data_IF_388123220392
#
_entry.id   IF_388123220392
#
_cell.length_a   1.000
_cell.length_b   1.000
_cell.length_c   1.000
_cell.angle_alpha   90.00
_cell.angle_beta   90.00
_cell.angle_gamma   90.00
#
_symmetry.space_group_name_H-M   'P 1'
#
loop_
_entity.id
_entity.type
_entity.pdbx_description
1 polymer ?
#
# COMPACT_ATOMS: atom_id res chain seq x y z
N UNK A 1 -19.67 37.16 42.60
CA UNK A 1 -20.76 36.59 41.41
C UNK A 1 -20.15 35.14 40.53
N UNK A 2 -20.55 34.11 41.06
CA UNK A 2 -20.08 32.78 40.31
C UNK A 2 -21.28 32.76 38.89
N UNK A 3 -21.52 32.81 37.56
CA UNK A 3 -21.75 32.14 36.51
C UNK A 3 -21.77 30.72 36.44
N UNK A 4 -22.95 30.01 36.51
CA UNK A 4 -22.98 28.89 37.29
C UNK A 4 -23.31 28.46 35.00
N UNK A 5 -21.96 27.76 34.82
CA UNK A 5 -22.29 27.22 33.48
C UNK A 5 -23.18 26.46 32.83
N UNK A 6 -23.97 26.78 31.85
CA UNK A 6 -25.10 26.93 31.43
C UNK A 6 -24.87 25.09 30.99
N UNK A 7 -26.36 24.19 31.20
CA UNK A 7 -26.53 22.67 31.26
C UNK A 7 -25.52 22.34 29.52
N UNK A 8 -25.97 23.61 28.60
CA UNK A 8 -25.09 23.55 27.61
C UNK A 8 -23.74 22.80 27.54
N UNK A 9 -22.95 23.86 28.60
CA UNK A 9 -21.51 23.80 28.34
C UNK A 9 -20.75 22.36 29.17
N UNK A 10 -21.63 22.18 30.40
CA UNK A 10 -21.54 20.72 30.97
C UNK A 10 -21.79 19.50 29.67
N UNK A 11 -22.91 19.15 29.05
CA UNK A 11 -22.81 18.69 27.79
C UNK A 11 -21.68 18.76 26.79
N UNK A 12 -21.29 20.08 26.90
CA UNK A 12 -20.13 19.88 25.54
C UNK A 12 -18.72 19.50 26.11
N UNK A 13 -18.61 19.89 27.48
CA UNK A 13 -17.54 19.63 28.30
C UNK A 13 -17.20 17.46 28.49
N UNK A 14 -18.29 17.38 29.06
CA UNK A 14 -18.73 15.88 29.04
C UNK A 14 -18.00 14.72 27.46
N UNK A 15 -18.82 15.30 26.60
CA UNK A 15 -18.79 15.15 25.09
C UNK A 15 -17.19 15.05 24.39
N UNK A 16 -16.72 16.61 25.24
CA UNK A 16 -14.98 16.68 24.86
C UNK A 16 -14.61 15.89 25.55
N UNK A 17 -14.31 15.70 26.86
CA UNK A 17 -13.80 14.03 28.02
C UNK A 17 -13.95 13.23 27.73
N UNK A 18 -14.95 12.69 26.79
CA UNK A 18 -14.94 11.50 26.85
C UNK A 18 -14.13 10.99 25.43
N UNK A 19 -14.47 11.94 24.32
CA UNK A 19 -13.55 11.88 23.13
C UNK A 19 -11.65 11.87 23.49
N UNK A 20 -11.55 12.38 24.37
CA UNK A 20 -10.34 12.77 24.85
C UNK A 20 -9.49 11.25 25.65
N UNK A 21 -10.87 10.68 26.54
CA UNK A 21 -10.58 9.70 27.48
C UNK A 21 -10.34 8.27 25.84
N UNK A 22 -11.10 8.50 25.16
CA UNK A 22 -11.41 7.41 23.78
C UNK A 22 -9.92 7.69 23.16
N UNK A 23 -9.63 8.90 22.74
CA UNK A 23 -8.49 9.59 22.40
C UNK A 23 -7.04 8.97 23.24
N UNK A 24 -7.13 8.76 24.07
CA UNK A 24 -6.08 8.35 25.01
C UNK A 24 -6.24 6.62 24.87
N UNK A 25 -7.35 6.04 25.42
CA UNK A 25 -7.29 4.74 25.47
C UNK A 25 -6.83 4.40 24.16
N UNK A 26 -6.95 5.02 22.66
CA UNK A 26 -7.02 4.27 21.45
C UNK A 26 -5.50 4.37 21.32
N UNK A 27 -4.63 5.38 21.99
CA UNK A 27 -3.05 5.24 21.82
C UNK A 27 -2.52 4.05 22.27
N UNK A 28 -3.16 4.06 23.94
CA UNK A 28 -2.80 3.17 24.70
C UNK A 28 -2.75 1.75 23.99
N UNK A 29 -3.80 1.16 22.97
CA UNK A 29 -4.11 0.34 22.81
C UNK A 29 -2.75 -0.10 21.32
N UNK A 30 -3.37 0.89 20.77
CA UNK A 30 -2.41 0.70 19.61
C UNK A 30 -0.72 0.47 20.37
N UNK A 31 -0.31 1.44 20.70
CA UNK A 31 1.38 1.19 21.84
C UNK A 31 1.17 -0.66 21.82
N UNK A 32 0.12 -0.56 22.69
CA UNK A 32 0.54 -2.24 23.21
C UNK A 32 0.67 -3.46 22.24
N UNK A 33 -0.20 -3.24 20.94
CA UNK A 33 -0.46 -3.91 19.78
C UNK A 33 0.95 -3.91 19.00
N UNK A 34 1.61 -2.50 19.15
CA UNK A 34 3.14 -2.43 18.30
C UNK A 34 4.26 -2.88 19.23
N UNK A 35 4.07 -3.27 20.38
CA UNK A 35 5.03 -4.15 21.09
C UNK A 35 4.84 -5.47 20.91
N UNK A 36 3.54 -5.89 20.99
CA UNK A 36 3.45 -7.17 20.57
C UNK A 36 3.24 -7.70 18.93
N UNK A 37 3.14 -7.23 18.55
CA UNK A 37 4.14 -7.12 16.86
C UNK A 37 5.37 -7.38 17.02
N UNK A 38 6.47 -6.70 17.52
CA UNK A 38 7.29 -6.23 17.82
C UNK A 38 8.34 -7.58 18.59
N UNK A 39 7.42 -7.96 19.51
CA UNK A 39 7.63 -9.22 20.29
C UNK A 39 7.68 -10.26 19.21
N UNK A 40 6.53 -10.76 18.08
CA UNK A 40 6.43 -11.69 17.08
C UNK A 40 5.08 -12.37 18.25
N UNK A 41 4.19 -11.66 18.86
CA UNK A 41 3.26 -12.49 19.60
C UNK A 41 1.82 -12.04 19.10
N UNK A 42 2.16 -10.89 18.03
CA UNK A 42 0.51 -10.54 17.56
C UNK A 42 -0.20 -11.39 16.07
N UNK A 43 0.89 -12.02 15.76
CA UNK A 43 0.69 -12.94 14.81
C UNK A 43 -0.16 -14.86 15.33
N UNK A 44 0.31 -14.69 16.31
CA UNK A 44 0.32 -16.49 17.42
C UNK A 44 -1.15 -15.72 17.87
N UNK A 45 -1.25 -14.68 18.58
CA UNK A 45 -2.86 -14.37 18.87
C UNK A 45 -3.87 -13.70 17.84
N UNK A 46 -3.82 -13.76 16.65
CA UNK A 46 -4.38 -14.13 15.67
C UNK A 46 -4.80 -15.64 14.78
N UNK A 47 -4.24 -16.64 15.79
CA UNK A 47 -4.27 -17.89 15.44
C UNK A 47 -5.75 -18.23 16.63
N UNK A 48 -6.06 -19.76 15.78
CA UNK A 48 -7.32 -20.54 17.17
C UNK A 48 -6.67 -20.84 18.34
N UNK A 49 -5.51 -20.65 18.41
CA UNK A 49 -4.68 -21.30 19.56
C UNK A 49 -4.44 -19.94 20.63
N UNK A 50 -4.11 -18.94 19.90
CA UNK A 50 -3.84 -17.99 20.58
C UNK A 50 -2.43 -17.55 21.41
N UNK A 51 -2.21 -17.24 22.64
CA UNK A 51 -1.05 -16.91 23.68
C UNK A 51 -1.26 -17.45 25.01
N UNK A 52 -0.99 -18.16 25.47
CA UNK A 52 -0.75 -18.27 27.16
C UNK A 52 0.45 -17.91 27.75
N UNK A 53 0.50 -16.80 28.24
CA UNK A 53 1.90 -15.71 28.70
C UNK A 53 2.83 -17.15 29.98
N UNK A 54 2.36 -17.60 30.66
CA UNK A 54 2.94 -18.75 31.44
C UNK A 54 3.49 -19.65 30.57
N UNK A 55 3.53 -19.82 29.23
CA UNK A 55 3.95 -21.10 28.68
C UNK A 55 4.99 -20.18 27.89
N UNK A 56 5.66 -19.28 27.83
CA UNK A 56 6.61 -18.33 26.97
C UNK A 56 8.14 -18.21 27.33
N UNK A 57 8.51 -18.81 27.01
CA UNK A 57 10.33 -18.54 28.04
C UNK A 57 10.53 -17.27 27.31
N UNK A 58 11.47 -16.52 27.80
CA UNK A 58 11.97 -15.28 27.25
C UNK A 58 10.93 -13.91 27.66
N UNK A 59 9.97 -13.98 27.99
CA UNK A 59 9.42 -12.95 28.34
C UNK A 59 8.80 -12.71 29.83
N UNK A 60 8.37 -11.91 30.20
CA UNK A 60 8.31 -11.41 31.71
C UNK A 60 6.56 -11.75 31.62
N UNK A 61 6.17 -12.48 32.58
CA UNK A 61 4.70 -12.99 32.28
C UNK A 61 3.90 -12.11 33.03
N UNK A 62 4.23 -11.36 33.88
CA UNK A 62 3.37 -10.24 34.82
C UNK A 62 2.65 -9.06 34.12
N UNK A 63 4.22 -8.72 33.03
CA UNK A 63 4.07 -7.47 32.29
C UNK A 63 3.37 -7.90 31.23
N UNK A 64 3.30 -9.29 30.58
CA UNK A 64 2.87 -9.65 29.01
C UNK A 64 1.38 -10.16 29.67
N UNK A 65 1.05 -11.03 30.75
CA UNK A 65 -0.24 -10.61 31.10
C UNK A 65 -1.35 -9.54 31.36
N UNK A 66 -0.68 -8.45 32.15
CA UNK A 66 -1.61 -7.24 31.94
C UNK A 66 -1.40 -6.61 31.03
N UNK A 67 -0.65 -6.56 29.97
CA UNK A 67 -0.97 -6.14 28.46
C UNK A 67 -2.00 -7.00 27.92
N UNK A 68 -2.10 -8.65 27.76
CA UNK A 68 -3.12 -9.03 26.67
C UNK A 68 -4.39 -8.95 27.81
N UNK A 69 -4.89 -8.61 29.28
CA UNK A 69 -6.11 -8.62 29.69
C UNK A 69 -5.96 -6.68 29.47
N UNK A 70 -5.48 -6.28 29.66
CA UNK A 70 -5.96 -4.59 29.30
C UNK A 70 -6.33 -4.55 27.77
N UNK A 71 -5.97 -5.42 26.63
CA UNK A 71 -6.54 -5.97 25.56
C UNK A 71 -7.69 -6.30 25.05
N UNK A 72 -7.83 -7.16 26.71
CA UNK A 72 -9.25 -8.29 26.83
C UNK A 72 -10.24 -6.78 27.22
N UNK A 73 -10.00 -5.99 27.94
CA UNK A 73 -11.02 -4.88 28.96
C UNK A 73 -11.15 -3.97 27.43
N UNK A 74 -10.23 -3.69 26.38
CA UNK A 74 -10.43 -3.12 25.22
C UNK A 74 -11.23 -3.49 24.06
N UNK A 75 -11.87 -4.53 24.55
CA UNK A 75 -12.63 -5.86 23.39
C UNK A 75 -11.78 -6.42 22.27
N UNK A 76 -10.45 -5.78 22.17
CA UNK A 76 -9.71 -6.37 20.88
C UNK A 76 -9.07 -7.82 21.14
N UNK A 77 -8.73 -8.73 22.19
CA UNK A 77 -8.70 -9.84 22.52
C UNK A 77 -9.98 -10.53 23.87
N UNK A 78 -10.37 -11.86 23.46
CA UNK A 78 -10.74 -12.35 24.61
C UNK A 78 -9.81 -13.46 25.24
N UNK A 79 -10.23 -13.73 26.29
CA UNK A 79 -9.90 -14.80 27.04
C UNK A 79 -10.29 -16.42 27.27
N UNK A 80 -9.66 -17.15 26.59
CA UNK A 80 -10.03 -18.81 26.70
C UNK A 80 -9.27 -19.53 28.34
N UNK A 81 -10.33 -20.70 28.40
CA UNK A 81 -10.52 -20.89 29.17
C UNK A 81 -8.68 -21.63 29.65
N UNK A 82 -8.16 -21.61 31.15
CA UNK A 82 -6.62 -21.57 31.54
C UNK A 82 -5.92 -20.88 31.07
N UNK A 83 -6.10 -19.42 31.24
CA UNK A 83 -5.37 -17.99 31.14
C UNK A 83 -4.80 -18.07 29.57
N UNK A 84 -5.72 -18.52 28.76
CA UNK A 84 -5.35 -18.43 27.22
C UNK A 84 -5.87 -17.00 26.35
N UNK A 85 -4.91 -16.06 25.93
CA UNK A 85 -5.72 -15.21 24.64
C UNK A 85 -5.58 -15.35 23.79
N UNK A 86 -6.73 -14.86 23.03
CA UNK A 86 -6.30 -14.29 21.45
C UNK A 86 -7.36 -13.34 20.95
N UNK A 87 -7.20 -12.58 19.59
CA UNK A 87 -8.09 -12.14 18.72
C UNK A 87 -9.80 -12.37 19.31
N UNK A 88 -10.51 -11.54 19.28
CA UNK A 88 -11.69 -11.54 19.70
C UNK A 88 -12.39 -12.06 18.63
N UNK A 89 -12.43 -11.26 17.41
CA UNK A 89 -12.71 -11.64 16.05
C UNK A 89 -11.73 -11.77 15.18
N UNK A 90 -11.19 -12.99 14.93
CA UNK A 90 -10.36 -13.52 14.09
C UNK A 90 -10.55 -13.12 12.42
N UNK A 91 -11.85 -12.93 12.18
CA UNK A 91 -11.98 -12.89 10.70
C UNK A 91 -11.47 -10.80 10.20
N UNK A 92 -11.93 -10.37 11.69
CA UNK A 92 -10.89 -8.92 11.88
C UNK A 92 -9.90 -8.84 12.11
N UNK A 93 -8.97 -10.04 12.25
CA UNK A 93 -7.16 -9.68 12.62
C UNK A 93 -6.33 -9.61 11.35
N UNK A 94 -7.04 -9.56 9.84
CA UNK A 94 -5.96 -9.09 8.79
C UNK A 94 -5.87 -7.33 8.82
N UNK A 95 -7.43 -6.75 9.49
CA UNK A 95 -7.53 -5.36 9.50
C UNK A 95 -6.88 -4.62 10.87
N UNK A 96 -7.03 -5.60 11.84
CA UNK A 96 -6.11 -5.24 12.98
C UNK A 96 -5.01 -4.92 12.80
N UNK A 97 -3.94 -6.20 12.42
CA UNK A 97 -2.80 -6.10 11.83
C UNK A 97 -2.37 -4.91 10.67
N UNK A 98 -3.19 -4.43 9.74
CA UNK A 98 -2.64 -3.58 8.77
C UNK A 98 -2.50 -2.41 9.50
N UNK A 99 -4.00 -1.84 10.37
CA UNK A 99 -4.03 -0.91 11.42
C UNK A 99 -2.11 -0.59 12.21
N UNK A 100 -1.99 -1.96 12.77
CA UNK A 100 -0.57 -1.63 13.57
C UNK A 100 0.23 -1.54 12.55
N UNK A 101 0.27 -2.10 11.57
CA UNK A 101 1.69 -1.99 10.08
C UNK A 101 1.49 -0.77 9.85
N UNK A 102 0.61 -0.23 9.57
CA UNK A 102 0.37 1.35 8.79
C UNK A 102 0.65 2.56 10.24
N UNK A 103 0.58 2.23 11.59
CA UNK A 103 0.68 3.06 12.72
C UNK A 103 2.59 2.73 12.86
N UNK A 104 3.21 1.26 12.43
CA UNK A 104 4.49 1.13 12.63
C UNK A 104 5.14 2.13 11.58
N UNK A 105 4.86 1.82 10.17
CA UNK A 105 5.15 2.80 9.55
C UNK A 105 5.14 4.46 9.35
N UNK A 106 4.30 5.09 10.11
CA UNK A 106 4.42 6.51 10.04
C UNK A 106 4.64 6.90 11.83
N UNK A 107 5.35 5.58 12.03
CA UNK A 107 5.43 6.01 14.10
C UNK A 107 6.83 7.18 14.01
N UNK A 108 7.93 7.37 12.93
CA UNK A 108 8.64 8.28 13.44
C UNK A 108 8.44 9.42 13.12
N UNK A 109 7.45 9.68 11.67
CA UNK A 109 6.80 10.90 11.26
C UNK A 109 6.21 11.28 12.20
N UNK A 110 5.64 10.87 12.66
CA UNK A 110 4.26 11.23 13.94
C UNK A 110 4.93 11.30 14.99
N UNK A 111 5.89 10.50 15.60
CA UNK A 111 6.31 11.63 17.04
C UNK A 111 7.18 12.64 16.74
N UNK A 112 7.88 12.82 15.42
CA UNK A 112 8.71 13.91 15.15
C UNK A 112 8.11 15.34 14.55
N UNK A 113 6.85 15.22 14.48
CA UNK A 113 6.11 16.01 13.50
C UNK A 113 6.17 17.15 13.95
N UNK A 114 6.65 17.89 15.33
CA UNK A 114 6.78 19.36 15.88
C UNK A 114 7.97 19.54 15.06
N UNK A 115 8.98 19.17 14.91
CA UNK A 115 10.04 19.77 13.93
C UNK A 115 9.67 19.39 12.83
N UNK A 116 8.57 18.19 11.82
CA UNK A 116 8.47 18.86 10.50
C UNK A 116 7.34 20.15 10.61
N UNK A 117 6.76 20.34 11.71
CA UNK A 117 5.41 21.70 11.12
C UNK A 117 6.66 22.66 11.87
N UNK A 118 7.50 22.65 12.33
CA UNK A 118 8.90 23.88 12.49
C UNK A 118 9.48 24.25 11.29
N UNK A 119 9.55 23.34 10.53
CA UNK A 119 10.78 23.16 9.30
C UNK A 119 11.95 23.16 9.54
N UNK A 120 12.32 22.63 10.82
CA UNK A 120 12.89 22.08 11.41
C UNK A 120 14.35 21.27 10.52
N UNK A 121 12.86 20.55 9.91
CA UNK A 121 13.52 18.72 9.45
C UNK A 121 12.35 18.71 8.01
N UNK A 122 12.53 17.70 7.15
CA UNK A 122 11.71 17.70 5.77
C UNK A 122 11.50 16.24 5.38
N UNK A 123 10.26 16.33 5.21
CA UNK A 123 9.84 14.52 4.92
C UNK A 123 10.85 13.87 3.76
N UNK A 124 11.26 12.87 3.92
CA UNK A 124 11.91 12.32 2.94
C UNK A 124 13.75 12.59 2.94
N UNK A 125 13.69 13.60 3.45
CA UNK A 125 14.99 13.89 4.15
C UNK A 125 15.35 13.84 6.19
N UNK A 126 15.77 12.47 6.80
CA UNK A 126 16.19 12.67 7.98
C UNK A 126 14.93 11.73 8.85
N UNK A 127 13.58 12.16 8.44
CA UNK A 127 12.44 11.79 8.92
C UNK A 127 11.84 11.46 7.80
N UNK A 128 11.48 9.77 7.44
CA UNK A 128 10.68 9.25 6.27
C UNK A 128 9.80 8.42 7.58
N UNK A 129 9.03 7.72 6.51
CA UNK A 129 8.17 5.96 6.91
C UNK A 129 9.46 4.92 6.83
N UNK A 130 8.37 3.78 7.65
CA UNK A 130 9.44 2.53 7.45
C UNK A 130 8.48 1.70 6.26
N UNK A 131 9.59 1.72 4.86
CA UNK A 131 8.76 1.23 3.72
C UNK A 131 8.16 -0.50 3.82
N UNK A 132 9.15 -1.13 4.59
CA UNK A 132 8.41 -2.70 4.85
C UNK A 132 7.18 -2.52 5.53
N UNK A 133 7.16 -1.85 6.71
CA UNK A 133 5.78 -1.70 7.39
C UNK A 133 4.60 -1.27 6.37
N UNK A 134 5.17 -0.19 5.40
CA UNK A 134 4.32 0.54 4.80
C UNK A 134 3.46 -0.56 3.50
N UNK A 135 4.70 -1.32 2.90
CA UNK A 135 4.32 -2.43 1.70
C UNK A 135 3.84 -2.98 2.60
N UNK A 136 4.05 -3.80 3.71
CA UNK A 136 2.86 -4.56 4.77
C UNK A 136 1.51 -4.05 4.81
N UNK A 137 1.30 -2.85 5.22
CA UNK A 137 -0.16 -2.48 5.57
C UNK A 137 -0.76 -2.40 4.14
N UNK A 138 -0.32 -1.36 2.91
CA UNK A 138 -0.83 -1.32 1.99
C UNK A 138 -1.15 -2.55 1.44
N UNK A 139 -0.42 -4.38 1.52
CA UNK A 139 -0.84 -5.56 0.77
C UNK A 139 -1.88 -6.12 1.58
N UNK A 140 -2.25 -5.60 2.89
CA UNK A 140 -3.27 -6.40 3.22
C UNK A 140 -4.79 -4.94 2.71
N UNK A 141 -4.39 -4.33 2.15
CA UNK A 141 -5.75 -3.11 2.02
C UNK A 141 -6.10 -3.84 0.63
N UNK A 142 -4.95 -3.61 -0.30
CA UNK A 142 -4.74 -3.88 -1.56
C UNK A 142 -4.92 -5.20 -2.27
N UNK A 143 -4.97 -6.28 -1.90
CA UNK A 143 -5.40 -7.45 -1.84
C UNK A 143 -6.72 -7.67 -1.99
N UNK A 144 -7.64 -7.22 -0.63
CA UNK A 144 -8.80 -7.40 -0.55
C UNK A 144 -9.75 -6.56 -1.29
N UNK A 145 -9.38 -5.47 -2.02
CA UNK A 145 -9.95 -4.58 -2.89
C UNK A 145 -9.71 -4.41 -4.45
N UNK A 146 -8.37 -4.25 -4.36
CA UNK A 146 -7.93 -4.07 -5.50
C UNK A 146 -7.15 -5.06 -6.65
N UNK A 147 -6.84 -5.98 -5.75
CA UNK A 147 -5.99 -7.24 -6.99
C UNK A 147 -6.73 -7.98 -7.68
N UNK A 148 -7.75 -8.24 -7.24
CA UNK A 148 -9.22 -9.23 -8.52
C UNK A 148 -9.41 -8.15 -9.41
N UNK A 149 -9.58 -6.92 -8.88
CA UNK A 149 -9.95 -5.20 -9.64
C UNK A 149 -9.01 -5.26 -10.54
N UNK A 150 -7.68 -5.08 -10.63
CA UNK A 150 -6.54 -4.56 -11.28
C UNK A 150 -6.03 -5.87 -12.32
N UNK A 151 -6.24 -7.52 -11.20
CA UNK A 151 -6.10 -8.45 -12.85
C UNK A 151 -7.35 -8.45 -13.83
N UNK A 152 -8.37 -8.12 -13.20
CA UNK A 152 -9.17 -8.06 -14.00
C UNK A 152 -8.90 -7.12 -15.54
N UNK A 153 -8.74 -6.44 -15.65
CA UNK A 153 -8.06 -5.05 -16.41
C UNK A 153 -6.64 -5.51 -16.80
N UNK A 154 -5.61 -6.22 -15.99
CA UNK A 154 -4.63 -6.94 -16.96
C UNK A 154 -5.00 -7.90 -17.77
N UNK A 155 -5.73 -8.64 -16.99
CA UNK A 155 -6.08 -10.07 -18.44
C UNK A 155 -7.03 -9.62 -19.37
N UNK A 156 -7.88 -8.46 -19.82
CA UNK A 156 -7.91 -7.81 -20.40
C UNK A 156 -6.95 -7.36 -22.14
N UNK A 157 -6.02 -7.12 -21.56
CA UNK A 157 -4.82 -6.44 -22.17
C UNK A 157 -4.55 -7.75 -23.37
N UNK A 158 -4.62 -9.14 -22.89
CA UNK A 158 -4.30 -10.22 -23.19
C UNK A 158 -3.17 -10.21 -23.48
N UNK A 159 -2.04 -10.05 -22.00
CA UNK A 159 -0.46 -10.67 -21.99
C UNK A 159 0.00 -11.45 -21.55
N UNK A 160 1.19 -11.98 -21.44
CA UNK A 160 1.81 -13.25 -21.27
C UNK A 160 2.76 -13.06 -20.10
N UNK A 161 3.23 -11.56 -20.10
CA UNK A 161 4.67 -11.13 -19.02
C UNK A 161 4.03 -9.64 -18.61
N UNK A 162 4.28 -9.31 -16.85
CA UNK A 162 3.72 -8.69 -16.63
C UNK A 162 5.24 -7.96 -15.64
N UNK A 163 5.85 -6.67 -15.61
CA UNK A 163 6.40 -5.70 -14.60
C UNK A 163 5.64 -5.20 -13.44
N UNK A 164 5.90 -5.24 -12.26
CA UNK A 164 5.27 -4.65 -11.30
C UNK A 164 5.96 -3.79 -10.84
N UNK A 165 5.93 -2.62 -10.93
CA UNK A 165 6.81 -1.26 -10.34
C UNK A 165 6.41 -0.89 -8.90
N UNK A 166 6.93 -0.77 -8.04
CA UNK A 166 6.48 -0.32 -6.19
C UNK A 166 5.35 -1.88 -5.96
N UNK A 167 6.35 -3.05 -6.29
CA UNK A 167 5.54 -4.10 -5.78
C UNK A 167 5.41 -4.64 -4.39
N UNK A 168 6.28 -3.31 -3.64
CA UNK A 168 6.47 -3.67 -2.18
C UNK A 168 6.90 -5.03 -1.79
N UNK A 169 6.12 -6.07 -1.20
CA UNK A 169 6.52 -7.21 -0.85
C UNK A 169 6.65 -8.53 -2.03
N UNK A 170 5.65 -8.01 -2.88
CA UNK A 170 5.73 -8.91 -4.10
C UNK A 170 4.32 -9.87 -4.41
N UNK A 171 3.54 -9.42 -3.17
CA UNK A 171 2.67 -9.64 -2.89
C UNK A 171 1.26 -10.05 -4.27
N UNK A 172 1.06 -8.74 -5.04
CA UNK A 172 0.47 -8.65 -6.47
C UNK A 172 0.80 -9.67 -7.33
N UNK A 173 1.94 -9.77 -7.49
CA UNK A 173 2.86 -10.53 -8.94
C UNK A 173 2.56 -12.15 -7.99
N UNK A 174 2.55 -12.69 -6.57
CA UNK A 174 2.27 -14.03 -6.26
C UNK A 174 0.89 -14.37 -6.37
N UNK A 175 0.02 -12.99 -6.29
CA UNK A 175 -1.54 -13.23 -6.05
C UNK A 175 -1.39 -13.65 -7.45
N UNK A 176 -1.26 -12.97 -9.25
CA UNK A 176 -1.35 -13.49 -10.87
C UNK A 176 -0.79 -14.77 -10.36
N UNK A 177 0.61 -15.40 -9.76
CA UNK A 177 0.49 -16.42 -10.16
C UNK A 177 -0.17 -17.85 -9.57
N UNK A 178 -0.91 -17.76 -8.75
CA UNK A 178 -1.83 -18.03 -8.06
C UNK A 178 -3.36 -18.14 -9.01
N UNK A 179 -3.54 -16.98 -10.10
CA UNK A 179 -4.84 -16.46 -10.27
C UNK A 179 -5.06 -16.95 -12.03
N UNK A 180 -3.70 -16.73 -12.77
CA UNK A 180 -3.78 -16.71 -14.04
C UNK A 180 -2.95 -17.34 -14.64
N UNK A 181 -2.44 -18.00 -15.92
CA UNK A 181 -1.60 -18.46 -16.83
C UNK A 181 -0.47 -17.37 -17.31
N UNK A 182 -0.08 -16.16 -16.51
CA UNK A 182 0.65 -15.74 -16.85
C UNK A 182 1.95 -16.63 -16.32
N UNK A 183 3.08 -16.10 -17.65
CA UNK A 183 4.40 -17.07 -17.48
C UNK A 183 5.57 -16.35 -16.89
N UNK A 184 5.68 -15.01 -17.13
CA UNK A 184 6.35 -14.18 -16.52
C UNK A 184 6.32 -12.83 -15.80
N UNK A 185 6.53 -12.99 -14.36
CA UNK A 185 5.95 -12.18 -13.51
C UNK A 185 6.90 -11.98 -12.53
N UNK A 186 7.55 -10.73 -12.90
CA UNK A 186 8.56 -9.46 -11.73
C UNK A 186 8.19 -8.60 -11.26
N UNK A 187 8.54 -8.32 -9.46
CA UNK A 187 7.89 -7.79 -9.01
C UNK A 187 9.57 -6.81 -9.32
N UNK A 188 9.33 -5.35 -8.61
CA UNK A 188 10.33 -4.22 -8.33
C UNK A 188 10.40 -3.54 -7.71
N UNK A 189 11.13 -3.52 -6.74
CA UNK A 189 10.91 -2.43 -5.36
C UNK A 189 12.11 -1.50 -5.45
N UNK A 190 12.50 -0.49 -4.80
CA UNK A 190 13.22 0.00 -4.06
C UNK A 190 13.74 -0.32 -2.97
N UNK A 191 12.45 -1.10 -1.85
CA UNK A 191 13.05 -1.04 -0.71
C UNK A 191 13.46 -2.77 -0.93
N UNK A 192 14.88 -3.01 -0.41
CA UNK A 192 15.61 -4.03 -0.15
C UNK A 192 14.63 -5.11 1.05
N UNK A 193 14.21 -4.14 2.00
CA UNK A 193 13.48 -4.78 2.80
C UNK A 193 11.94 -4.93 2.86
N UNK A 194 11.50 -4.60 2.22
CA UNK A 194 9.99 -5.32 1.38
C UNK A 194 10.63 -6.33 0.48
N UNK A 195 11.22 -6.58 -0.45
CA UNK A 195 11.53 -7.32 -0.95
C UNK A 195 11.81 -8.81 -0.19
N UNK A 196 12.91 -8.53 0.53
CA UNK A 196 13.65 -9.48 1.91
C UNK A 196 11.87 -10.35 2.61
N UNK A 197 11.33 -9.48 2.29
CA UNK A 197 9.65 -10.30 3.88
C UNK A 197 9.25 -10.88 2.38
N UNK A 198 8.85 -10.68 1.18
CA UNK A 198 8.45 -11.14 0.38
C UNK A 198 9.07 -12.59 0.13
N UNK A 199 9.94 -12.66 -0.15
CA UNK A 199 10.98 -13.83 -0.17
C UNK A 199 10.81 -14.67 0.97
N UNK A 200 10.89 -14.08 2.04
CA UNK A 200 10.60 -15.03 3.48
C UNK A 200 8.95 -15.30 3.16
N UNK A 201 8.43 -14.90 2.80
CA UNK A 201 6.74 -14.92 2.79
C UNK A 201 6.67 -15.94 1.61
N UNK A 202 7.67 -16.73 0.80
CA UNK A 202 7.77 -17.57 -0.50
C UNK A 202 6.69 -16.83 -1.64
N UNK A 203 6.94 -15.36 -1.80
CA UNK A 203 6.18 -14.81 -2.68
C UNK A 203 6.91 -14.76 -3.95
N UNK A 204 8.15 -15.06 -3.92
CA UNK A 204 9.32 -15.73 -5.14
C UNK A 204 9.61 -16.91 -5.25
N UNK A 205 8.35 -17.43 -6.07
CA UNK A 205 7.82 -18.74 -6.43
C UNK A 205 7.66 -18.84 -7.79
N UNK A 206 7.88 -19.96 -8.43
CA UNK A 206 7.05 -20.39 -9.83
C UNK A 206 7.93 -18.92 -10.99
N UNK A 207 6.75 -18.86 -11.64
CA UNK A 207 6.81 -17.80 -12.54
C UNK A 207 7.38 -16.42 -11.90
N UNK A 208 7.45 -16.19 -10.43
CA UNK A 208 7.69 -14.91 -9.76
C UNK A 208 8.91 -14.98 -9.51
N UNK A 209 9.46 -13.78 -10.47
CA UNK A 209 10.78 -12.70 -9.22
C UNK A 209 10.67 -11.54 -8.99
N UNK A 210 11.50 -11.24 -7.52
CA UNK A 210 11.64 -10.36 -7.49
C UNK A 210 13.08 -9.34 -7.18
N UNK A 211 12.84 -8.14 -7.78
CA UNK A 211 13.97 -7.58 -7.99
C UNK A 211 14.00 -5.97 -6.97
N UNK A 212 15.09 -5.66 -6.28
CA UNK A 212 15.43 -4.98 -5.57
C UNK A 212 16.22 -3.86 -7.01
N UNK A 213 15.40 -3.00 -7.23
CA UNK A 213 15.44 -1.54 -8.50
C UNK A 213 14.72 -0.58 -8.27
N UNK A 214 15.33 0.58 -8.89
CA UNK A 214 14.60 2.14 -8.47
C UNK A 214 13.84 2.19 -9.95
N UNK A 215 12.73 2.34 -10.40
CA UNK A 215 11.69 2.83 -11.10
C UNK A 215 12.09 3.92 -12.31
N UNK A 216 13.31 5.11 -11.38
CA UNK A 216 13.56 6.21 -12.26
C UNK A 216 14.94 5.50 -12.93
N UNK A 217 15.73 4.70 -12.83
CA UNK A 217 16.68 4.22 -13.24
C UNK A 217 16.57 2.57 -13.84
N UNK A 218 15.41 2.42 -14.76
CA UNK A 218 14.72 1.00 -14.91
C UNK A 218 15.62 0.31 -16.22
N UNK A 219 16.73 0.54 -16.67
CA UNK A 219 17.25 0.09 -17.45
C UNK A 219 18.60 -0.91 -16.73
N UNK A 220 18.75 -0.55 -15.76
CA UNK A 220 19.45 -1.59 -15.04
C UNK A 220 19.15 -2.64 -14.68
N UNK A 221 17.80 -2.52 -14.12
CA UNK A 221 16.64 -3.73 -13.96
C UNK A 221 16.56 -4.62 -15.30
N UNK A 222 16.58 -4.08 -16.54
CA UNK A 222 15.75 -4.22 -18.06
C UNK A 222 17.06 -5.11 -18.10
N UNK A 223 18.48 -5.05 -17.44
CA UNK A 223 19.58 -6.08 -18.11
C UNK A 223 19.49 -7.31 -17.59
N UNK A 224 18.79 -7.26 -15.79
CA UNK A 224 18.52 -8.11 -15.19
C UNK A 224 17.35 -9.32 -15.65
N UNK A 225 16.29 -8.63 -16.58
CA UNK A 225 15.22 -9.50 -17.37
C UNK A 225 15.47 -10.53 -18.46
N UNK A 226 15.19 -11.68 -18.53
CA UNK A 226 15.08 -12.68 -19.72
C UNK A 226 14.50 -11.95 -20.93
N UNK A 227 12.86 -11.16 -20.59
CA UNK A 227 12.75 -11.13 -21.96
C UNK A 227 11.65 -9.07 -21.47
N UNK A 228 11.51 -8.43 -22.34
CA UNK A 228 10.85 -7.48 -21.73
C UNK A 228 9.32 -7.49 -21.75
N UNK A 229 8.98 -6.64 -20.51
CA UNK A 229 7.36 -7.16 -20.51
C UNK A 229 6.96 -6.71 -21.18
N UNK A 230 5.03 -7.25 -21.79
CA UNK A 230 4.44 -6.50 -22.39
C UNK A 230 3.83 -5.26 -21.42
N UNK A 231 3.34 -5.84 -20.43
CA UNK A 231 2.78 -4.58 -18.94
C UNK A 231 3.56 -4.29 -18.02
N UNK A 232 3.84 -2.99 -17.89
CA UNK A 232 4.45 -2.76 -16.88
C UNK A 232 3.69 -2.40 -16.11
N UNK A 233 2.66 -2.94 -14.87
CA UNK A 233 2.21 -2.38 -13.66
C UNK A 233 2.61 -1.35 -12.72
N UNK A 234 2.00 -0.44 -12.49
CA UNK A 234 1.85 0.40 -11.50
C UNK A 234 0.69 0.69 -10.40
N UNK A 235 0.76 0.14 -8.89
CA UNK A 235 -0.46 0.05 -8.44
C UNK A 235 -0.24 1.13 -7.04
N UNK A 236 -0.69 1.97 -7.03
CA UNK A 236 -0.38 3.39 -5.87
C UNK A 236 0.37 3.31 -5.54
N UNK A 237 1.29 3.61 -7.10
CA UNK A 237 3.08 4.25 -6.69
C UNK A 237 3.16 5.37 -7.07
N UNK A 238 2.29 5.66 -8.26
CA UNK A 238 2.78 7.08 -9.15
C UNK A 238 2.65 8.79 -7.75
N UNK A 239 1.61 7.98 -6.95
CA UNK A 239 1.30 9.39 -6.10
C UNK A 239 1.99 9.62 -5.50
N UNK A 240 2.94 8.79 -4.79
CA UNK A 240 4.17 8.87 -4.14
C UNK A 240 5.31 10.03 -5.01
N UNK A 241 4.55 10.44 -6.01
CA UNK A 241 5.90 11.01 -7.00
C UNK A 241 4.88 12.88 -7.40
N UNK A 242 5.69 13.64 -7.60
CA UNK A 242 5.45 15.00 -8.34
C UNK A 242 5.79 15.10 -10.02
N UNK A 243 5.04 15.78 -10.51
CA UNK A 243 5.01 15.44 -11.82
C UNK A 243 5.98 15.04 -12.31
N UNK A 244 7.50 15.56 -12.10
CA UNK A 244 8.71 15.85 -12.79
C UNK A 244 9.04 14.25 -12.41
N UNK A 245 8.84 13.82 -11.52
CA UNK A 245 8.95 12.45 -10.81
C UNK A 245 8.17 11.68 -11.53
N UNK A 246 7.22 11.69 -12.08
CA UNK A 246 6.50 10.70 -12.72
C UNK A 246 6.91 10.58 -14.43
N UNK A 247 7.07 11.83 -14.42
CA UNK A 247 7.34 12.33 -16.25
C UNK A 247 9.06 11.14 -16.12
N UNK A 248 9.85 11.36 -15.08
CA UNK A 248 11.11 10.33 -15.02
C UNK A 248 11.29 8.91 -15.09
N UNK A 249 10.18 8.60 -14.30
CA UNK A 249 9.66 6.91 -14.44
C UNK A 249 9.38 6.54 -15.67
N UNK A 250 8.35 7.13 -16.42
CA UNK A 250 7.68 6.87 -17.46
C UNK A 250 8.59 7.15 -18.33
N UNK A 251 9.13 8.32 -18.39
CA UNK A 251 10.87 7.99 -19.65
C UNK A 251 11.59 6.56 -19.48
N UNK A 252 11.80 6.33 -18.23
CA UNK A 252 12.76 5.52 -17.85
C UNK A 252 11.82 3.87 -18.53
N UNK A 253 10.80 4.05 -18.09
CA UNK A 253 9.84 2.97 -18.97
C UNK A 253 10.09 2.64 -20.19
N UNK A 254 10.02 3.93 -20.74
CA UNK A 254 10.00 4.47 -22.18
C UNK A 254 11.21 3.55 -22.61
N UNK A 255 12.27 4.29 -22.28
CA UNK A 255 13.56 3.86 -22.56
C UNK A 255 13.87 2.10 -22.61
N UNK A 256 13.45 1.68 -21.37
CA UNK A 256 13.82 0.40 -21.07
C UNK A 256 12.88 -1.04 -22.44
N UNK A 257 11.73 -0.19 -21.75
CA UNK A 257 10.59 -0.83 -22.63
C UNK A 257 10.07 -0.23 -23.52
N UNK A 258 10.18 -0.15 -25.07
CA UNK A 258 9.12 1.15 -25.74
C UNK A 258 8.37 0.53 -26.46
N UNK A 259 7.66 -0.41 -26.14
CA UNK A 259 7.00 -1.20 -26.52
C UNK A 259 5.40 -1.83 -25.30
N UNK A 260 6.17 -1.68 -24.34
CA UNK A 260 5.08 -2.37 -23.46
C UNK A 260 4.10 -1.36 -23.07
N UNK A 261 3.24 -1.34 -22.68
CA UNK A 261 1.85 -0.88 -22.19
C UNK A 261 2.34 -0.66 -20.94
N UNK A 262 1.38 0.43 -20.03
CA UNK A 262 0.80 0.42 -18.47
C UNK A 262 0.31 0.20 -18.23
N UNK A 263 -0.35 -0.34 -17.03
CA UNK A 263 -1.03 -0.39 -16.53
C UNK A 263 -1.23 0.19 -14.84
N UNK A 264 -1.72 1.75 -14.72
CA UNK A 264 -2.05 2.41 -14.00
C UNK A 264 -3.27 1.44 -13.08
N UNK A 265 -2.92 1.53 -11.41
CA UNK A 265 -4.52 1.59 -10.65
C UNK A 265 -3.98 2.77 -9.58
N UNK A 266 -4.57 3.74 -9.69
CA UNK A 266 -4.43 4.87 -8.93
C UNK A 266 -6.00 5.30 -7.92
N UNK A 267 -5.89 5.97 -6.87
CA UNK A 267 -7.02 6.59 -6.44
C UNK A 267 -6.98 7.78 -7.45
N UNK A 268 -8.23 8.17 -7.45
CA UNK A 268 -8.53 9.30 -8.36
C UNK A 268 -9.24 10.24 -8.10
N UNK A 269 -8.68 11.69 -7.81
CA UNK A 269 -9.13 13.11 -7.25
C UNK A 269 -10.49 13.23 -8.09
N UNK A 270 -11.50 13.11 -7.55
CA UNK A 270 -13.25 13.90 -8.06
C UNK A 270 -13.12 15.22 -8.37
N UNK A 271 -13.23 16.35 -9.41
CA UNK A 271 -13.20 17.22 -8.80
C UNK A 271 -14.82 17.99 -8.54
N UNK A 272 -16.16 17.43 -8.26
CA UNK A 272 -16.92 17.81 -7.95
C UNK A 272 -17.04 18.06 -6.44
N UNK A 273 -17.37 18.99 -6.16
CA UNK A 273 -18.17 19.23 -4.55
C UNK A 273 -19.10 18.39 -4.16
N UNK A 274 -19.79 17.17 -4.85
CA UNK A 274 -20.40 16.33 -4.32
C UNK A 274 -19.49 15.09 -4.38
N UNK A 275 -18.79 14.77 -5.11
CA UNK A 275 -17.51 14.27 -5.26
C UNK A 275 -16.72 14.23 -3.91
N UNK A 276 -16.26 15.47 -3.97
CA UNK A 276 -15.79 15.66 -2.27
C UNK A 276 -16.24 15.45 -1.28
N UNK A 277 -17.49 15.67 -1.01
CA UNK A 277 -18.58 15.13 -0.08
C UNK A 277 -18.47 13.43 0.09
N UNK A 278 -18.26 12.64 -0.67
CA UNK A 278 -18.55 11.75 -1.10
C UNK A 278 -17.01 10.74 -1.07
N UNK A 279 -16.18 11.42 -1.10
CA UNK A 279 -14.44 11.27 -0.70
C UNK A 279 -14.37 11.07 0.48
N UNK A 280 -14.91 11.68 1.03
CA UNK A 280 -14.82 11.88 2.98
C UNK A 280 -15.27 10.55 3.93
N UNK A 281 -15.24 9.37 2.61
CA UNK A 281 -15.39 8.37 3.68
C UNK A 281 -13.43 7.51 3.46
N UNK A 282 -12.85 8.52 2.23
CA UNK A 282 -11.64 8.26 3.04
C UNK A 282 -11.07 8.80 4.44
N UNK A 283 -10.93 8.13 5.40
CA UNK A 283 -10.55 8.61 6.95
C UNK A 283 -10.17 9.71 6.65
N UNK A 284 -10.15 10.76 7.51
CA UNK A 284 -9.29 12.05 7.75
C UNK A 284 -7.89 11.58 7.95
N UNK A 285 -7.39 10.64 8.55
CA UNK A 285 -6.30 10.08 8.99
C UNK A 285 -5.76 9.96 7.80
N UNK A 286 -6.52 9.04 6.71
CA UNK A 286 -5.31 8.66 5.08
C UNK A 286 -5.20 9.67 4.71
N UNK A 287 -6.21 10.53 4.81
CA UNK A 287 -5.67 11.92 4.12
C UNK A 287 -4.40 12.69 4.61
N UNK A 288 -4.63 12.59 5.82
CA UNK A 288 -3.31 13.78 6.84
C UNK A 288 -2.16 13.00 6.69
N UNK A 289 -2.28 11.88 6.68
CA UNK A 289 -1.08 10.79 6.17
C UNK A 289 -0.28 11.26 4.57
N UNK A 290 -1.07 11.58 3.67
CA UNK A 290 -0.35 11.58 2.08
C UNK A 290 -0.10 12.90 2.25
N UNK A 291 -1.04 14.16 3.24
CA UNK A 291 0.11 15.23 3.33
C UNK A 291 1.55 15.24 3.67
N UNK A 292 0.84 14.41 4.49
CA UNK A 292 3.07 14.53 5.36
C UNK A 292 3.90 13.88 4.88
N UNK A 293 3.63 12.77 4.14
CA UNK A 293 4.19 12.28 3.68
C UNK A 293 4.14 12.84 1.73
N UNK A 294 4.00 14.25 1.51
CA UNK A 294 3.74 14.77 0.25
C UNK A 294 3.47 13.96 -0.84
N UNK A 295 2.47 13.08 -0.64
CA UNK A 295 2.06 12.15 -1.88
C UNK A 295 0.99 13.35 -2.56
N UNK A 296 0.78 12.98 -3.89
CA UNK A 296 0.22 13.88 -4.93
C UNK A 296 -0.99 12.62 -5.56
N UNK A 297 -2.34 13.24 -5.04
CA UNK A 297 -3.36 12.07 -4.99
C UNK A 297 -3.84 13.43 -6.60
N UNK A 298 -3.94 12.98 -7.93
CA UNK A 298 -4.23 13.87 -9.06
C UNK A 298 -5.95 12.75 -9.81
N UNK A 299 -6.19 14.18 -10.21
CA UNK A 299 -7.59 13.69 -11.39
C UNK A 299 -7.09 13.05 -12.25
N UNK A 300 -8.12 12.27 -12.99
CA UNK A 300 -7.70 11.00 -13.63
C UNK A 300 -7.40 12.36 -15.43
N UNK A 301 -7.79 13.35 -15.50
CA UNK A 301 -7.42 14.44 -16.26
C UNK A 301 -5.60 14.93 -16.04
N UNK A 302 -5.06 14.86 -15.33
CA UNK A 302 -3.87 15.21 -15.01
C UNK A 302 -3.41 13.94 -15.22
N UNK A 303 -3.59 12.90 -14.91
CA UNK A 303 -2.73 11.81 -15.30
C UNK A 303 -2.76 11.16 -16.55
N UNK A 304 -4.30 12.09 -17.30
CA UNK A 304 -3.90 11.35 -18.63
C UNK A 304 -2.70 12.55 -19.35
N UNK A 305 -3.23 13.57 -19.37
CA UNK A 305 -1.66 14.67 -19.28
C UNK A 305 -0.51 14.18 -19.24
N UNK A 306 -0.16 13.96 -17.77
CA UNK A 306 1.20 13.38 -17.53
C UNK A 306 1.25 12.23 -18.59
N UNK A 307 0.78 11.26 -19.22
CA UNK A 307 1.51 9.93 -19.87
C UNK A 307 1.34 10.41 -21.45
N UNK A 308 0.41 11.43 -21.78
CA UNK A 308 0.85 12.01 -22.97
C UNK A 308 1.78 12.47 -23.25
N UNK A 309 2.32 13.44 -22.38
CA UNK A 309 3.53 13.82 -22.60
C UNK A 309 5.11 13.12 -21.94
N UNK A 310 4.32 12.02 -21.93
CA UNK A 310 5.75 11.13 -21.60
C UNK A 310 5.41 9.68 -23.21
N UNK A 311 4.60 10.28 -24.23
CA UNK A 311 4.67 9.08 -25.36
C UNK A 311 3.71 8.48 -25.26
N UNK A 312 2.84 8.05 -24.10
CA UNK A 312 1.79 7.14 -24.13
C UNK A 312 0.41 7.79 -24.12
N UNK A 313 -0.62 6.82 -24.83
CA UNK A 313 -1.64 7.40 -24.91
C UNK A 313 -2.64 6.50 -24.17
N UNK A 314 -3.76 7.05 -23.57
CA UNK A 314 -4.48 5.80 -22.98
C UNK A 314 -5.89 5.70 -24.24
N UNK A 315 -5.82 3.87 -23.89
CA UNK A 315 -6.60 3.09 -24.70
C UNK A 315 -7.64 2.36 -23.81
N UNK A 316 -7.65 2.69 -22.14
CA UNK A 316 -8.80 1.53 -21.76
C UNK A 316 -9.34 2.50 -20.54
N UNK A 317 -10.04 2.49 -19.60
CA UNK A 317 -10.25 2.66 -18.46
C UNK A 317 -11.54 1.95 -17.54
N UNK A 318 -11.03 1.31 -16.39
CA UNK A 318 -11.70 0.84 -15.56
C UNK A 318 -12.29 1.61 -14.33
N UNK A 319 -13.57 1.39 -13.49
CA UNK A 319 -13.60 1.95 -12.04
C UNK A 319 -13.61 1.25 -11.53
N UNK A 320 -13.37 1.27 -10.24
CA UNK A 320 -14.33 0.73 -9.00
C UNK A 320 -15.48 0.86 -8.22
N UNK A 321 -16.23 -0.10 -8.25
CA UNK A 321 -17.72 0.02 -7.85
C UNK A 321 -17.59 0.84 -7.05
N UNK A 322 -16.94 0.55 -5.84
CA UNK A 322 -17.02 1.24 -4.33
C UNK A 322 -15.89 1.98 -3.84
N UNK A 323 -15.06 2.29 -4.63
CA UNK A 323 -14.00 3.57 -4.56
C UNK A 323 -13.39 4.46 -5.69
N UNK A 324 -12.98 5.44 -5.24
CA UNK A 324 -12.71 6.45 -6.62
C UNK A 324 -11.48 5.89 -7.48
N UNK A 325 -11.01 4.60 -6.60
CA UNK A 325 -9.98 3.80 -7.72
C UNK A 325 -10.12 3.62 -9.46
N UNK A 326 -8.75 3.47 -10.28
CA UNK A 326 -9.43 3.42 -11.67
C UNK A 326 -8.33 2.45 -12.13
N UNK A 327 -8.56 1.63 -13.51
CA UNK A 327 -7.36 1.18 -13.48
C UNK A 327 -7.32 1.54 -15.01
N UNK A 328 -5.91 2.77 -15.35
CA UNK A 328 -5.63 3.18 -16.78
C UNK A 328 -4.63 2.21 -17.37
N UNK A 329 -5.43 2.12 -19.04
CA UNK A 329 -4.43 1.32 -19.79
C UNK A 329 -3.54 2.40 -20.62
N UNK A 330 -2.54 2.02 -21.07
CA UNK A 330 -2.09 3.28 -21.96
C UNK A 330 -0.45 2.45 -22.37
N UNK A 331 -0.76 3.01 -23.91
CA UNK A 331 -0.01 2.10 -24.99
C UNK A 331 0.90 3.34 -25.35
N UNK A 332 1.87 2.79 -25.77
CA UNK A 332 3.46 3.67 -26.29
C UNK A 332 2.51 4.58 -27.63
N UNK A 333 2.50 6.20 -27.53
CA UNK A 333 2.26 6.70 -28.79
C UNK A 333 2.50 5.89 -30.30
N UNK A 334 3.78 5.59 -30.16
CA UNK A 334 4.70 5.05 -31.59
C UNK A 334 4.55 3.70 -31.86
N UNK A 335 3.83 2.76 -30.70
CA UNK A 335 4.03 1.36 -31.04
C UNK A 335 3.13 0.83 -32.37
N UNK A 336 2.08 1.38 -33.01
CA UNK A 336 2.42 1.00 -34.41
C UNK A 336 2.82 1.04 -35.41
N UNK A 337 3.64 2.18 -35.71
CA UNK A 337 4.90 2.58 -36.01
C UNK A 337 6.02 1.42 -36.01
N UNK A 338 6.50 1.23 -34.36
CA UNK A 338 7.58 0.39 -34.24
C UNK A 338 7.37 -0.88 -34.56
N UNK A 339 5.84 -1.28 -34.68
CA UNK A 339 5.15 -3.22 -34.59
C UNK A 339 5.72 -3.18 -36.41
N UNK A 340 5.61 -2.36 -37.09
CA UNK A 340 5.31 -2.55 -38.74
C UNK A 340 6.90 -2.54 -39.09
N UNK A 341 7.69 -2.09 -38.30
CA UNK A 341 9.26 -1.97 -38.30
C UNK A 341 9.87 -3.17 -38.27
N UNK A 342 9.23 -4.38 -37.36
CA UNK A 342 9.55 -5.59 -36.58
C UNK A 342 9.42 -6.54 -37.20
N UNK A 343 8.14 -6.59 -38.17
CA UNK A 343 7.77 -7.69 -39.13
C UNK A 343 8.87 -7.63 -39.96
N UNK A 344 9.28 -9.11 -40.41
CA UNK A 344 10.02 -8.95 -41.10
C UNK A 344 9.54 -9.13 -43.13
N UNK A 345 10.24 -8.36 -43.42
CA UNK A 345 9.84 -7.93 -45.15
C UNK A 345 9.36 -9.28 -45.47
N UNK A 346 7.95 -9.74 -46.34
CA UNK A 346 8.15 -11.05 -46.76
C UNK A 346 8.87 -11.16 -48.00
N UNK A 347 9.97 -11.76 -48.00
CA UNK A 347 10.93 -12.33 -49.06
C UNK A 347 10.31 -12.80 -50.49
N UNK A 348 10.04 -11.72 -50.94
CA UNK A 348 9.91 -12.17 -52.86
C UNK A 348 10.08 -12.76 -52.97
N UNK A 349 9.66 -14.49 -53.46
CA UNK A 349 9.24 -15.58 -53.99
C UNK A 349 10.36 -15.24 -55.22
N UNK A 350 11.19 -15.79 -55.45
CA UNK A 350 11.92 -15.96 -56.82
C UNK A 350 11.00 -16.91 -56.86
#
# INVERSE_FOLDING_TARGET
MFRIAGYSDTVGLWRHSRTLASSVRNHIVLDVLIALEKCGLLAELGTQHGVTPAALAGFDPVQLEAALEYLTEAEILEQLGRGRFRVRKLREFPRLRSAVYAAMAYNQPIRQLHRLIRGDERYGVGISRDDQYDAMASEDITSRFYYGFTMRALLATNCASVLDLGCGTGAFPAYLARHTDLRELTGVDVSDRAIAEGRRRGYESGPVRLLVGDAMALEITAAKLKNAPEIVSMMFVLHEFDDEGVGRILGSVHRAFPLARILLTEMILRQTEEALARNSTALPELRYVHQLSQQVVRSRDEWVRLFDRSSYRLDRRDEHQLSNTQCLVFSPSNAGAMRRRAEPTPRAGS
#
